data_IF_719946598032
#
_entry.id   IF_719946598032
#
_cell.length_a   1.000
_cell.length_b   1.000
_cell.length_c   1.000
_cell.angle_alpha   90.00
_cell.angle_beta   90.00
_cell.angle_gamma   90.00
#
_symmetry.space_group_name_H-M   'P 1'
#
loop_
_entity.id
_entity.type
_entity.pdbx_description
1 polymer ?
#
# COMPACT_ATOMS: atom_id res chain seq x y z
N UNK A 1 5.53 7.67 19.30
CA UNK A 1 5.03 6.89 20.06
C UNK A 1 3.42 6.18 19.94
N UNK A 2 3.16 5.19 20.82
CA UNK A 2 1.39 4.98 20.45
C UNK A 2 1.69 3.90 21.56
N UNK A 3 0.33 3.17 21.47
CA UNK A 3 0.07 2.03 22.92
C UNK A 3 0.79 1.34 22.08
N UNK A 4 0.76 -0.05 23.25
CA UNK A 4 1.63 -1.27 22.44
C UNK A 4 0.32 -2.37 21.58
N UNK A 5 -0.49 -2.06 21.47
CA UNK A 5 -1.90 -3.06 20.92
C UNK A 5 -1.55 -2.40 19.23
N UNK A 6 -1.88 -1.34 19.25
CA UNK A 6 -1.81 0.10 18.05
C UNK A 6 -0.30 -0.33 17.34
N UNK A 7 0.82 -0.47 18.38
CA UNK A 7 1.76 -0.59 17.68
C UNK A 7 2.30 -1.98 16.46
N UNK A 8 1.33 -3.00 16.66
CA UNK A 8 1.36 -3.90 16.04
C UNK A 8 0.65 -4.38 15.41
N UNK A 9 -0.32 -3.64 15.38
CA UNK A 9 -1.42 -4.09 15.03
C UNK A 9 -1.81 -4.39 12.91
N UNK A 10 -0.92 -3.57 12.51
CA UNK A 10 -1.15 -3.40 11.58
C UNK A 10 0.73 -4.08 10.14
N UNK A 11 0.79 -4.83 11.36
CA UNK A 11 2.44 -5.16 11.06
C UNK A 11 1.91 -6.63 10.49
N UNK A 12 2.71 -7.46 9.62
CA UNK A 12 2.37 -8.80 9.47
C UNK A 12 3.01 -9.76 10.30
N UNK A 13 4.24 -9.12 10.43
CA UNK A 13 5.25 -9.86 11.81
C UNK A 13 5.42 -9.08 12.82
N UNK A 14 5.02 -9.03 13.96
CA UNK A 14 5.48 -7.98 15.07
C UNK A 14 6.63 -8.33 15.52
N UNK A 15 7.57 -7.51 15.90
CA UNK A 15 8.66 -7.43 16.68
C UNK A 15 8.97 -7.40 17.86
N UNK A 16 9.34 -6.57 18.76
CA UNK A 16 9.65 -7.26 19.78
C UNK A 16 9.02 -5.43 20.46
N UNK A 17 8.26 -5.20 21.58
CA UNK A 17 8.10 -3.93 21.63
C UNK A 17 9.60 -3.15 22.28
N UNK A 18 9.71 -1.90 21.70
CA UNK A 18 10.80 -0.95 22.41
C UNK A 18 9.48 0.17 23.41
N UNK A 19 9.86 0.38 24.74
CA UNK A 19 9.02 0.75 25.32
C UNK A 19 10.16 1.86 26.29
N UNK A 20 9.49 3.25 26.83
CA UNK A 20 9.77 4.19 27.30
C UNK A 20 9.84 3.54 28.65
N UNK A 21 10.99 3.90 29.04
CA UNK A 21 11.12 3.88 30.70
C UNK A 21 10.21 4.84 31.67
N UNK A 22 10.21 6.13 30.77
CA UNK A 22 9.35 7.03 31.53
C UNK A 22 8.72 7.76 30.80
N UNK A 23 7.22 7.58 30.14
CA UNK A 23 6.56 8.05 29.64
C UNK A 23 5.87 8.82 30.11
N UNK A 24 5.57 9.92 29.42
CA UNK A 24 4.50 11.08 29.88
C UNK A 24 3.49 10.38 29.71
N UNK A 25 2.81 10.07 29.30
CA UNK A 25 0.97 9.28 29.04
C UNK A 25 1.47 8.09 28.62
N UNK A 26 0.10 7.14 29.20
CA UNK A 26 0.30 5.80 28.77
C UNK A 26 -0.23 5.24 27.06
N UNK A 27 -1.06 6.16 26.47
CA UNK A 27 -1.07 6.57 24.93
C UNK A 27 0.21 6.35 24.30
N UNK A 28 1.29 7.05 24.56
CA UNK A 28 2.58 7.08 24.48
C UNK A 28 3.48 7.08 25.03
N UNK A 29 3.51 5.19 25.07
CA UNK A 29 4.25 4.31 26.24
C UNK A 29 5.72 4.06 24.74
N UNK A 30 4.98 3.31 23.68
CA UNK A 30 5.88 2.33 22.80
C UNK A 30 6.18 2.69 21.80
N UNK A 31 6.92 2.51 21.17
CA UNK A 31 7.62 3.33 19.51
C UNK A 31 6.71 2.36 18.85
N UNK A 32 6.45 3.17 17.52
CA UNK A 32 5.33 2.24 16.54
C UNK A 32 6.19 1.47 15.61
N UNK A 33 5.25 0.28 14.94
CA UNK A 33 6.25 -0.50 14.27
C UNK A 33 5.45 -0.46 13.06
N UNK A 34 4.44 0.23 13.04
CA UNK A 34 3.57 1.01 11.44
C UNK A 34 3.15 1.93 11.78
N UNK A 35 2.72 2.71 10.32
CA UNK A 35 2.69 4.26 10.04
C UNK A 35 0.84 3.93 10.32
N UNK A 36 0.47 2.97 9.83
CA UNK A 36 -1.49 3.39 9.60
C UNK A 36 -2.11 3.46 10.79
N UNK A 37 -1.70 2.93 11.84
CA UNK A 37 -2.11 3.41 13.13
C UNK A 37 -2.86 4.71 14.04
N UNK A 38 -1.16 5.57 13.33
CA UNK A 38 -1.22 7.13 13.96
C UNK A 38 -1.76 8.13 12.64
N UNK A 39 -2.64 7.30 11.79
CA UNK A 39 -2.73 7.75 10.28
C UNK A 39 -4.05 8.13 10.28
N UNK A 40 -4.97 6.65 10.96
CA UNK A 40 -6.35 5.94 11.34
C UNK A 40 -6.62 7.03 12.57
N UNK A 41 -6.08 7.36 13.46
CA UNK A 41 -5.76 8.12 14.57
C UNK A 41 -6.56 9.63 14.25
N UNK A 42 -5.50 10.25 13.03
CA UNK A 42 -5.98 11.48 12.40
C UNK A 42 -7.31 11.42 11.62
N UNK A 43 -7.31 10.20 11.06
CA UNK A 43 -8.46 10.08 10.04
C UNK A 43 -9.74 10.27 11.14
N UNK A 44 -9.70 9.61 12.35
CA UNK A 44 -10.63 9.58 12.94
C UNK A 44 -11.35 10.88 13.34
N UNK A 45 -9.98 11.45 14.01
CA UNK A 45 -10.35 13.55 14.58
C UNK A 45 -11.04 13.78 13.33
N UNK A 46 -10.56 13.79 12.57
CA UNK A 46 -11.08 14.60 11.13
C UNK A 46 -12.43 14.39 10.50
N UNK A 47 -13.12 12.90 10.79
CA UNK A 47 -14.60 12.04 10.27
C UNK A 47 -15.53 12.68 11.64
N UNK A 48 -14.96 12.68 12.70
CA UNK A 48 -15.27 13.47 14.02
C UNK A 48 -15.87 14.82 14.08
N UNK A 49 -14.92 15.55 12.95
CA UNK A 49 -15.29 16.94 12.96
C UNK A 49 -16.07 17.10 11.38
N UNK A 50 -16.53 16.19 10.83
CA UNK A 50 -17.52 15.96 9.89
C UNK A 50 -16.41 16.10 8.60
N UNK A 51 -15.71 15.95 8.54
CA UNK A 51 -14.32 16.17 7.54
C UNK A 51 -14.14 14.82 6.60
N UNK A 52 -15.44 14.26 5.86
CA UNK A 52 -15.74 12.88 5.18
C UNK A 52 -14.35 12.48 4.69
N UNK A 53 -13.70 13.46 3.57
CA UNK A 53 -13.37 13.19 2.49
C UNK A 53 -11.22 13.68 3.18
N UNK A 54 -10.68 12.63 3.09
CA UNK A 54 -9.28 12.99 3.29
C UNK A 54 -8.72 11.76 2.62
N UNK A 55 -7.70 12.17 2.24
CA UNK A 55 -6.10 11.69 1.57
C UNK A 55 -5.14 12.53 2.45
N UNK A 56 -4.35 11.27 2.74
CA UNK A 56 -3.49 12.03 4.23
C UNK A 56 -2.10 10.76 3.72
N UNK A 57 -0.95 11.34 3.76
CA UNK A 57 0.68 10.40 3.79
C UNK A 57 1.00 11.02 4.80
N UNK A 58 1.73 9.89 5.26
CA UNK A 58 3.31 10.32 5.84
C UNK A 58 4.53 9.91 5.52
N UNK A 59 5.25 10.65 5.74
CA UNK A 59 6.75 9.27 5.48
C UNK A 59 7.34 9.82 6.98
N UNK A 60 7.74 8.87 7.33
CA UNK A 60 8.48 8.50 9.03
C UNK A 60 9.20 7.21 9.45
N UNK A 61 9.64 7.09 9.95
CA UNK A 61 10.04 6.04 10.92
C UNK A 61 9.48 5.29 11.44
N UNK A 62 9.54 4.10 11.40
CA UNK A 62 9.05 2.76 12.07
C UNK A 62 10.35 1.99 12.86
N UNK A 63 9.80 1.46 13.69
CA UNK A 63 11.49 0.72 14.86
C UNK A 63 10.74 -1.27 14.99
N UNK A 64 11.68 -1.24 14.31
CA UNK A 64 11.66 -2.63 14.50
C UNK A 64 12.77 -3.59 15.29
N UNK A 65 12.25 -4.49 16.43
CA UNK A 65 13.21 -4.70 17.11
C UNK A 65 13.11 -6.49 17.09
N UNK A 66 14.30 -6.67 16.75
CA UNK A 66 14.73 -8.03 16.67
C UNK A 66 15.78 -8.39 17.88
N UNK A 67 16.10 -7.63 18.28
CA UNK A 67 16.96 -8.09 19.84
C UNK A 67 16.63 -8.30 20.75
N UNK A 68 17.33 -7.84 22.14
CA UNK A 68 17.29 -7.73 23.15
C UNK A 68 16.81 -6.07 23.22
N UNK A 69 15.53 -5.58 23.56
CA UNK A 69 15.44 -4.51 23.38
C UNK A 69 16.01 -3.31 24.70
N UNK A 70 16.61 -3.89 25.56
CA UNK A 70 17.72 -3.30 26.45
C UNK A 70 19.11 -3.53 26.35
N UNK A 71 19.32 -4.47 25.45
CA UNK A 71 20.95 -3.98 25.15
C UNK A 71 21.28 -3.65 23.75
N UNK A 72 20.39 -3.29 22.55
CA UNK A 72 20.35 -3.39 21.53
C UNK A 72 19.27 -2.76 20.46
N UNK A 73 20.05 -1.65 19.89
CA UNK A 73 19.46 -0.58 19.44
C UNK A 73 18.17 -0.91 18.21
N UNK A 74 16.83 -0.39 18.11
CA UNK A 74 16.11 -0.90 17.14
C UNK A 74 16.75 -0.79 15.74
N UNK A 75 16.10 -1.35 15.24
CA UNK A 75 16.23 -0.56 13.56
C UNK A 75 15.53 0.14 13.55
N UNK A 76 15.66 1.21 12.23
CA UNK A 76 15.09 2.17 11.89
C UNK A 76 14.75 2.04 10.20
N UNK A 77 13.54 1.85 10.10
CA UNK A 77 12.82 1.60 8.67
C UNK A 77 12.10 2.72 8.27
N UNK A 78 12.72 3.72 7.27
CA UNK A 78 11.96 5.02 6.62
C UNK A 78 10.71 4.03 6.24
N UNK A 79 9.76 4.19 6.15
CA UNK A 79 8.56 4.11 5.48
C UNK A 79 7.53 5.29 5.29
N UNK A 80 6.78 4.75 4.31
CA UNK A 80 5.57 5.81 3.52
C UNK A 80 4.49 4.64 3.68
N UNK A 81 3.49 6.25 4.29
CA UNK A 81 2.00 4.96 4.65
C UNK A 81 1.41 6.08 3.96
N UNK A 82 0.11 6.30 3.39
CA UNK A 82 -0.88 7.25 3.48
C UNK A 82 -2.30 6.39 3.66
N UNK A 83 -3.40 7.08 4.02
CA UNK A 83 -4.50 6.83 4.40
C UNK A 83 -5.96 7.42 3.22
N UNK A 84 -6.58 6.96 2.64
CA UNK A 84 -7.66 7.34 1.81
C UNK A 84 -9.32 7.16 2.16
N UNK A 85 -9.94 7.74 2.07
CA UNK A 85 -11.19 7.76 2.54
C UNK A 85 -12.34 9.02 2.24
N UNK A 86 -13.68 8.49 1.92
CA UNK A 86 -14.48 9.37 1.34
C UNK A 86 -14.69 9.01 -0.54
N UNK A 87 -14.91 10.25 -0.59
CA UNK A 87 -15.21 10.58 -1.88
C UNK A 87 -13.57 11.00 -2.73
N UNK A 88 -13.55 10.52 -3.80
CA UNK A 88 -12.51 11.24 -4.71
C UNK A 88 -12.99 12.61 -5.45
N UNK A 89 -14.19 12.21 -6.04
CA UNK A 89 -14.65 13.31 -6.83
C UNK A 89 -15.96 14.00 -6.12
N UNK A 90 -16.20 14.74 -5.79
CA UNK A 90 -17.71 15.23 -5.14
C UNK A 90 -18.84 14.84 -6.32
N UNK A 91 -19.58 14.88 -6.03
CA UNK A 91 -21.03 14.93 -6.33
C UNK A 91 -21.02 16.38 -7.27
N UNK A 92 -20.91 16.61 -8.68
CA UNK A 92 -21.32 17.65 -9.45
C UNK A 92 -22.56 18.01 -10.12
N UNK A 93 -23.22 19.22 -10.69
CA UNK A 93 -24.77 18.74 -11.46
C UNK A 93 -24.56 17.73 -12.42
N UNK A 94 -23.42 17.88 -13.17
CA UNK A 94 -22.61 16.83 -14.20
C UNK A 94 -22.66 15.55 -14.04
N UNK A 95 -21.53 15.42 -12.53
CA UNK A 95 -20.99 13.98 -12.26
C UNK A 95 -21.59 13.31 -11.33
N UNK A 96 -21.46 11.97 -11.01
CA UNK A 96 -21.92 11.23 -10.22
C UNK A 96 -20.56 11.20 -9.14
N UNK A 97 -21.29 11.19 -7.61
CA UNK A 97 -19.76 11.40 -6.94
C UNK A 97 -19.11 9.65 -6.62
N UNK A 98 -17.78 9.75 -6.84
CA UNK A 98 -17.02 8.34 -6.82
C UNK A 98 -16.44 8.25 -5.59
N UNK A 99 -16.66 7.19 -4.94
CA UNK A 99 -16.01 6.85 -3.81
C UNK A 99 -14.85 6.59 -4.03
N UNK A 100 -13.80 6.95 -2.88
CA UNK A 100 -12.53 6.29 -3.26
C UNK A 100 -12.60 4.62 -2.98
N UNK A 101 -11.77 3.71 -3.74
CA UNK A 101 -12.38 2.32 -3.90
C UNK A 101 -10.42 1.88 -3.91
N UNK A 102 -10.59 0.15 -4.04
CA UNK A 102 -8.98 -0.51 -4.11
C UNK A 102 -8.30 0.00 -5.00
N UNK A 103 -8.81 0.21 -6.80
CA UNK A 103 -8.15 0.25 -7.63
C UNK A 103 -7.38 2.02 -8.02
N UNK A 104 -8.43 2.68 -7.62
CA UNK A 104 -7.83 4.26 -7.07
C UNK A 104 -6.45 4.13 -6.08
N UNK A 105 -6.50 3.94 -4.96
CA UNK A 105 -5.41 3.31 -3.95
C UNK A 105 -4.17 2.71 -5.02
N UNK A 106 -4.73 1.47 -6.04
CA UNK A 106 -3.42 1.15 -6.51
C UNK A 106 -3.17 2.01 -7.67
N UNK A 107 -3.72 2.83 -8.19
CA UNK A 107 -3.00 3.54 -8.75
C UNK A 107 -2.47 4.55 -8.51
N UNK A 108 -2.66 4.97 -7.63
CA UNK A 108 -1.83 5.98 -6.93
C UNK A 108 -0.38 5.01 -6.60
N UNK A 109 -0.70 4.47 -6.51
CA UNK A 109 0.85 3.49 -5.92
C UNK A 109 1.50 3.12 -7.03
N UNK A 110 0.31 2.61 -8.18
CA UNK A 110 1.52 2.54 -9.40
C UNK A 110 1.91 3.60 -10.28
N UNK A 111 1.59 5.07 -10.11
CA UNK A 111 1.54 5.68 -11.42
C UNK A 111 2.95 6.35 -10.03
N UNK A 112 3.50 6.34 -8.39
CA UNK A 112 4.39 6.38 -7.71
C UNK A 112 5.65 5.50 -8.64
N UNK A 113 5.44 4.15 -8.73
CA UNK A 113 6.34 2.99 -8.84
C UNK A 113 6.58 3.27 -10.46
N UNK A 114 5.66 3.98 -11.28
CA UNK A 114 6.55 3.94 -12.52
C UNK A 114 7.52 5.34 -12.60
N UNK A 115 7.25 6.27 -11.91
CA UNK A 115 7.70 7.33 -11.51
C UNK A 115 9.84 7.06 -11.25
N UNK A 116 9.34 6.00 -10.30
CA UNK A 116 10.39 5.37 -9.63
C UNK A 116 11.19 4.74 -10.77
N UNK A 117 10.72 4.31 -11.67
CA UNK A 117 10.74 2.91 -12.67
C UNK A 117 11.48 1.82 -11.89
N UNK A 118 9.96 1.30 -10.96
CA UNK A 118 10.35 0.34 -10.17
C UNK A 118 8.83 -0.72 -11.02
N UNK A 119 9.34 -2.01 -11.24
CA UNK A 119 8.67 -2.95 -11.74
C UNK A 119 7.57 -3.60 -10.51
N UNK A 120 6.69 -3.41 -10.02
CA UNK A 120 6.30 -4.25 -8.91
C UNK A 120 5.28 -5.16 -8.64
N UNK A 121 5.20 -6.52 -8.44
CA UNK A 121 3.69 -7.26 -8.21
C UNK A 121 3.02 -7.32 -6.84
N UNK A 122 1.49 -7.54 -7.04
CA UNK A 122 0.41 -7.14 -6.25
C UNK A 122 0.28 -8.82 -6.04
N UNK A 123 0.14 -9.14 -4.63
CA UNK A 123 -0.28 -10.53 -4.71
C UNK A 123 -0.87 -10.36 -3.68
N UNK A 124 -2.69 -10.91 -3.89
CA UNK A 124 -3.52 -11.24 -2.89
C UNK A 124 -2.85 -11.71 -1.71
N UNK A 125 -3.23 -11.18 -0.20
CA UNK A 125 -2.96 -11.80 1.17
C UNK A 125 -4.36 -11.55 2.06
N UNK A 126 -4.32 -12.70 2.78
CA UNK A 126 -5.11 -12.39 4.17
C UNK A 126 -4.27 -12.55 5.16
N UNK A 127 -3.03 -11.91 5.68
CA UNK A 127 -2.08 -12.20 6.21
C UNK A 127 -2.38 -11.23 7.58
N UNK A 128 -2.82 -9.87 7.23
CA UNK A 128 -2.78 -8.82 8.07
C UNK A 128 -4.31 -9.23 8.74
N UNK A 129 -4.61 -8.95 9.73
CA UNK A 129 -5.86 -9.50 10.60
C UNK A 129 -6.89 -8.30 10.65
N UNK A 130 -6.20 -7.03 10.52
CA UNK A 130 -6.56 -5.66 10.49
C UNK A 130 -7.12 -4.89 9.14
N UNK A 131 -6.44 -5.72 8.23
CA UNK A 131 -7.25 -5.85 6.72
C UNK A 131 -8.14 -6.25 6.15
N UNK A 132 -8.82 -6.03 5.06
CA UNK A 132 -9.71 -7.00 4.35
C UNK A 132 -9.91 -8.27 3.87
N UNK A 133 -9.95 -9.10 4.25
CA UNK A 133 -8.99 -10.16 3.53
C UNK A 133 -9.40 -10.46 1.90
N UNK A 134 -10.35 -10.32 1.12
CA UNK A 134 -10.55 -9.97 0.02
C UNK A 134 -9.92 -8.86 -0.75
N UNK A 135 -9.55 -7.80 -0.27
CA UNK A 135 -9.23 -6.75 -0.73
C UNK A 135 -7.84 -6.09 0.12
N UNK A 136 -7.28 -6.56 -0.05
CA UNK A 136 -5.87 -6.99 0.57
C UNK A 136 -4.48 -7.64 -0.50
N UNK A 137 -3.61 -6.63 -0.81
CA UNK A 137 -2.48 -7.19 -1.63
C UNK A 137 -1.06 -6.86 -1.17
N UNK A 138 -0.31 -7.76 -1.01
CA UNK A 138 1.34 -7.40 -0.90
C UNK A 138 1.63 -6.93 -2.08
N UNK A 139 3.02 -6.08 -1.89
CA UNK A 139 3.70 -5.66 -2.99
C UNK A 139 4.96 -5.67 -3.30
N UNK A 140 5.33 -6.68 -3.65
CA UNK A 140 6.93 -7.10 -4.14
C UNK A 140 7.48 -6.36 -5.43
N UNK A 141 8.73 -6.78 -4.91
CA UNK A 141 9.50 -6.33 -6.13
C UNK A 141 10.60 -6.97 -5.71
N UNK A 142 10.39 -7.94 -7.17
CA UNK A 142 11.13 -9.62 -7.34
C UNK A 142 10.78 -10.36 -6.28
N UNK A 143 11.95 -10.95 -5.20
CA UNK A 143 11.34 -11.76 -3.78
C UNK A 143 11.52 -10.66 -2.75
N UNK A 144 11.56 -9.52 -2.78
CA UNK A 144 11.21 -8.65 -1.56
C UNK A 144 10.37 -8.09 -1.41
N UNK A 145 9.63 -8.32 -0.46
CA UNK A 145 8.21 -7.56 0.10
C UNK A 145 8.55 -5.85 -0.05
N UNK A 146 8.12 -5.15 -0.57
CA UNK A 146 8.04 -3.89 -0.58
C UNK A 146 6.95 -3.18 0.95
N UNK A 147 5.97 -4.04 0.78
CA UNK A 147 5.13 -3.45 1.78
C UNK A 147 3.68 -4.21 1.52
N UNK A 148 2.49 -3.40 1.67
CA UNK A 148 0.92 -3.76 1.70
C UNK A 148 0.32 -2.56 0.98
N UNK A 149 -0.70 -2.68 0.13
CA UNK A 149 -2.34 -2.18 0.12
C UNK A 149 -3.30 -2.59 0.52
N UNK A 150 -4.44 -1.93 1.43
CA UNK A 150 -5.40 -2.87 1.82
C UNK A 150 -6.37 -1.76 2.14
N UNK A 151 -7.72 -2.41 2.21
CA UNK A 151 -8.99 -2.02 3.08
C UNK A 151 -8.97 -2.01 4.67
N UNK A 152 -8.76 -1.41 5.29
CA UNK A 152 -9.41 -1.22 6.56
C UNK A 152 -10.21 -2.45 7.10
N UNK A 153 -9.93 -3.69 7.84
CA UNK A 153 -11.02 -4.45 8.00
C UNK A 153 -12.62 -3.75 8.57
N UNK A 154 -13.29 -4.13 8.22
CA UNK A 154 -15.10 -3.16 8.81
C UNK A 154 -15.09 -3.66 10.51
N UNK A 155 -14.71 -4.45 11.01
CA UNK A 155 -14.33 -4.69 12.86
C UNK A 155 -13.55 -3.43 13.12
N UNK A 156 -12.18 -3.51 12.87
CA UNK A 156 -11.32 -2.32 12.71
C UNK A 156 -11.67 -0.98 12.59
N UNK A 157 -12.28 -0.61 11.23
CA UNK A 157 -12.43 0.58 11.24
C UNK A 157 -13.87 1.33 11.94
N UNK A 158 -14.71 -0.07 12.81
CA UNK A 158 -15.81 0.36 13.96
C UNK A 158 -14.93 0.93 15.09
N UNK A 159 -13.96 0.07 15.14
CA UNK A 159 -13.36 0.37 16.73
C UNK A 159 -12.68 1.62 16.38
N UNK A 160 -12.33 2.54 15.24
CA UNK A 160 -11.59 3.75 15.13
C UNK A 160 -12.91 4.75 14.39
N UNK A 161 -13.92 4.22 14.54
CA UNK A 161 -14.92 5.23 14.19
C UNK A 161 -14.86 5.95 12.67
N UNK A 162 -14.16 5.26 12.01
CA UNK A 162 -13.89 5.22 10.62
C UNK A 162 -14.70 4.68 9.22
N UNK A 163 -15.26 6.16 8.14
CA UNK A 163 -15.98 5.37 7.09
C UNK A 163 -14.79 4.14 6.42
N UNK A 164 -15.46 3.35 5.46
CA UNK A 164 -14.58 2.48 4.61
C UNK A 164 -13.09 3.35 4.13
N UNK A 165 -11.51 2.80 4.71
CA UNK A 165 -10.66 3.69 4.23
C UNK A 165 -9.49 2.79 3.72
N UNK A 166 -8.93 3.59 2.71
CA UNK A 166 -8.19 2.31 2.16
C UNK A 166 -6.78 2.53 2.98
N UNK A 167 -5.92 2.06 3.08
CA UNK A 167 -4.15 1.97 3.72
C UNK A 167 -3.60 1.63 3.19
N UNK A 168 -2.19 2.36 2.64
CA UNK A 168 -0.77 1.53 2.17
C UNK A 168 -0.13 1.82 3.04
N UNK A 169 1.23 0.69 3.40
CA UNK A 169 2.65 1.08 3.92
C UNK A 169 3.94 0.52 2.72
N UNK A 170 4.69 1.36 3.14
CA UNK A 170 5.85 0.73 1.80
C UNK A 170 6.62 0.96 2.50
N UNK A 171 7.90 0.22 2.75
CA UNK A 171 9.37 0.42 2.91
C UNK A 171 10.12 1.12 2.17
N UNK A 172 10.69 2.71 2.62
CA UNK A 172 11.25 3.52 1.66
C UNK A 172 12.90 2.93 1.88
N UNK A 173 13.27 2.56 2.91
CA UNK A 173 14.81 1.80 2.92
C UNK A 173 15.09 0.93 1.69
N UNK A 174 13.92 -0.21 1.54
CA UNK A 174 14.21 -1.09 0.11
C UNK A 174 14.02 -0.47 -0.81
N UNK A 175 12.87 0.50 -1.21
CA UNK A 175 12.97 1.33 -2.56
C UNK A 175 13.86 2.39 -2.88
N UNK A 176 14.69 2.64 -1.81
CA UNK A 176 16.24 3.66 -1.83
C UNK A 176 17.25 2.75 -2.37
N UNK A 177 16.83 1.16 -1.84
CA UNK A 177 17.94 0.61 -2.33
C UNK A 177 17.61 -0.08 -3.97
N UNK A 178 16.59 -0.50 -4.42
CA UNK A 178 16.40 -0.75 -5.44
C UNK A 178 16.31 0.32 -6.63
N UNK A 179 16.37 1.49 -6.30
CA UNK A 179 16.01 2.74 -7.10
C UNK A 179 18.38 2.47 -8.34
N UNK A 180 17.54 2.53 -9.43
CA UNK A 180 18.30 2.12 -10.40
C UNK A 180 18.61 3.92 -10.90
N UNK A 181 19.98 3.86 -11.46
CA UNK A 181 20.19 5.05 -11.52
C UNK A 181 19.54 5.61 -13.07
N UNK A 182 19.34 6.67 -13.78
CA UNK A 182 18.29 7.76 -14.78
C UNK A 182 18.40 6.05 -15.86
N UNK A 183 16.79 6.10 -16.54
CA UNK A 183 16.59 5.17 -17.75
C UNK A 183 17.56 5.76 -18.98
N UNK A 184 18.18 4.81 -19.36
CA UNK A 184 18.93 4.74 -20.82
C UNK A 184 17.93 5.54 -21.82
N UNK A 185 18.52 6.52 -23.18
CA UNK A 185 17.18 6.56 -24.29
C UNK A 185 17.19 5.84 -24.74
N UNK A 186 16.14 5.08 -24.87
CA UNK A 186 15.37 4.64 -26.13
C UNK A 186 14.85 5.17 -27.19
N UNK A 187 15.34 4.82 -28.09
CA UNK A 187 14.72 5.34 -29.50
C UNK A 187 13.38 5.20 -29.96
N UNK A 188 12.99 5.97 -30.34
CA UNK A 188 11.06 6.21 -30.54
C UNK A 188 11.05 5.61 -31.79
N UNK A 189 10.68 4.66 -31.71
CA UNK A 189 10.01 3.46 -33.28
C UNK A 189 9.49 4.77 -34.01
N UNK A 190 9.75 4.64 -35.46
CA UNK A 190 9.14 5.36 -36.41
C UNK A 190 8.60 4.44 -36.65
N UNK A 191 7.78 3.08 -36.83
CA UNK A 191 7.03 2.84 -37.38
C UNK A 191 5.37 2.79 -36.56
N UNK A 192 4.75 2.64 -37.21
CA UNK A 192 3.49 2.33 -36.50
C UNK A 192 3.05 1.32 -35.59
N UNK A 193 2.68 1.38 -34.96
CA UNK A 193 2.59 0.46 -33.68
C UNK A 193 1.03 -0.44 -34.11
N UNK A 194 0.72 -1.36 -34.09
CA UNK A 194 -0.41 -2.30 -34.50
C UNK A 194 -1.43 -3.21 -33.30
N UNK A 195 -2.57 -2.94 -32.95
CA UNK A 195 -2.84 -3.37 -31.84
C UNK A 195 -4.19 -4.35 -32.23
N UNK A 196 -4.02 -5.60 -31.56
CA UNK A 196 -5.13 -6.92 -32.05
C UNK A 196 -5.64 -6.96 -30.61
N UNK A 197 -7.03 -6.82 -30.76
CA UNK A 197 -8.11 -7.26 -29.64
C UNK A 197 -8.38 -9.27 -29.27
N UNK A 198 -8.13 -9.35 -28.26
CA UNK A 198 -8.47 -11.16 -27.78
C UNK A 198 -9.61 -11.19 -26.94
N UNK A 199 -10.65 -11.91 -27.32
CA UNK A 199 -11.60 -11.72 -26.09
C UNK A 199 -10.94 -13.52 -25.54
N UNK A 200 -11.23 -14.06 -24.32
CA UNK A 200 -10.50 -15.15 -23.87
C UNK A 200 -11.56 -15.52 -22.60
N UNK A 201 -12.54 -16.90 -22.88
CA UNK A 201 -12.93 -17.20 -22.19
C UNK A 201 -12.08 -18.19 -20.98
N UNK A 202 -12.10 -17.96 -19.90
CA UNK A 202 -11.50 -17.92 -18.29
C UNK A 202 -12.34 -18.63 -17.47
N UNK A 203 -11.93 -19.03 -16.01
CA UNK A 203 -12.62 -19.60 -14.96
C UNK A 203 -12.50 -17.98 -14.10
N UNK A 204 -12.63 -18.28 -13.29
CA UNK A 204 -13.46 -17.03 -12.34
C UNK A 204 -12.24 -16.71 -11.41
N UNK A 205 -10.80 -18.15 -11.18
CA UNK A 205 -10.23 -18.12 -9.90
C UNK A 205 -9.26 -17.59 -10.81
N UNK A 206 -8.94 -17.44 -11.95
CA UNK A 206 -7.92 -17.20 -13.06
C UNK A 206 -7.33 -15.61 -12.70
N UNK A 207 -6.37 -15.04 -12.13
CA UNK A 207 -6.38 -13.83 -11.98
C UNK A 207 -5.52 -12.86 -13.21
N UNK A 208 -5.79 -11.70 -13.40
CA UNK A 208 -5.20 -10.99 -14.19
C UNK A 208 -3.81 -10.93 -14.55
N UNK A 209 -2.70 -11.30 -13.21
CA UNK A 209 -1.36 -11.46 -13.66
C UNK A 209 -1.77 -12.37 -14.49
N UNK A 210 -2.00 -13.74 -13.99
CA UNK A 210 -1.79 -14.83 -14.85
C UNK A 210 -1.65 -14.76 -16.45
N UNK A 211 -2.91 -14.22 -16.83
CA UNK A 211 -3.18 -13.77 -18.23
C UNK A 211 -2.39 -12.91 -18.75
N UNK A 212 -1.63 -12.13 -18.01
CA UNK A 212 -0.74 -11.82 -18.77
C UNK A 212 0.41 -11.79 -18.47
N UNK A 213 1.15 -12.79 -17.60
CA UNK A 213 2.28 -13.67 -17.51
C UNK A 213 2.33 -14.65 -18.79
N UNK A 214 1.17 -15.61 -18.68
CA UNK A 214 1.28 -16.47 -19.71
C UNK A 214 1.42 -15.95 -21.58
N UNK A 215 0.41 -14.69 -21.49
CA UNK A 215 0.93 -13.90 -22.87
C UNK A 215 2.09 -13.45 -22.83
N UNK A 216 3.21 -13.05 -21.72
CA UNK A 216 4.73 -12.45 -21.70
C UNK A 216 5.32 -14.10 -22.24
N UNK A 217 4.97 -14.71 -21.72
CA UNK A 217 5.68 -15.97 -21.60
C UNK A 217 5.36 -16.73 -23.12
N UNK A 218 4.72 -16.38 -23.83
CA UNK A 218 4.67 -16.83 -25.13
C UNK A 218 5.58 -16.16 -26.03
N UNK A 219 6.50 -15.43 -25.41
CA UNK A 219 7.91 -15.12 -26.63
C UNK A 219 7.38 -14.32 -27.68
N UNK A 220 6.53 -13.52 -27.59
CA UNK A 220 5.89 -12.89 -28.95
C UNK A 220 7.10 -11.21 -29.07
N UNK A 221 8.21 -11.51 -30.11
CA UNK A 221 9.08 -11.23 -30.54
C UNK A 221 9.19 -9.89 -30.73
N UNK A 222 7.46 -8.79 -30.67
CA UNK A 222 7.13 -7.98 -31.02
C UNK A 222 5.73 -7.35 -30.51
N UNK A 223 5.88 -7.75 -29.63
CA UNK A 223 4.87 -7.39 -28.73
C UNK A 223 4.99 -6.14 -27.77
N UNK A 224 4.84 -5.21 -27.88
CA UNK A 224 5.04 -3.96 -26.98
C UNK A 224 4.47 -3.84 -25.63
N UNK A 225 3.34 -3.78 -25.69
CA UNK A 225 2.25 -3.08 -24.69
C UNK A 225 1.37 -4.67 -24.63
N UNK A 226 0.88 -4.75 -23.53
CA UNK A 226 -0.37 -5.68 -23.56
C UNK A 226 -1.70 -4.66 -22.18
N UNK A 227 -2.85 -4.76 -22.63
CA UNK A 227 -3.65 -3.74 -21.52
C UNK A 227 -4.84 -5.09 -21.99
N UNK A 228 -5.15 -5.24 -20.44
CA UNK A 228 -6.58 -5.70 -20.19
C UNK A 228 -7.34 -4.77 -19.82
N UNK A 229 -8.78 -4.57 -20.89
CA UNK A 229 -9.76 -3.78 -20.77
C UNK A 229 -11.17 -4.30 -21.08
#
# INVERSE_FOLDING_TARGET
LTTPEKAVEFTAQPSNLTELMWPMTVDRSVLRQNMISGILDTVAYNVARKNKNLALYEIGKVFEQTGNPKEELPNEINSFAFALTGLVAEKDFQTAAVPVDFFYAKGILEALFARLGLAVTYTATAEIASLHPGRTAMISLGDQVLGFLGQVHPVTAKAYDIPETYVAELNLSAIEVALQPAAPFVEITKFPAVSRDVALLLKAEVTHQEVVDAIQAAGVKRLTDIKLF
#
